data_IF_524464869342
#
_entry.id   IF_524464869342
#
_cell.length_a   1.000
_cell.length_b   1.000
_cell.length_c   1.000
_cell.angle_alpha   90.00
_cell.angle_beta   90.00
_cell.angle_gamma   90.00
#
_symmetry.space_group_name_H-M   'P 1'
#
loop_
_entity.id
_entity.type
_entity.pdbx_description
1 polymer ?
#
# COMPACT_ATOMS: atom_id res chain seq x y z
N UNK A 1 13.36 -1.83 11.83
CA UNK A 1 13.49 -1.68 10.31
C UNK A 1 13.15 -0.06 9.96
N UNK A 2 12.19 0.46 10.33
CA UNK A 2 11.52 1.88 9.63
C UNK A 2 11.82 2.94 10.21
N UNK A 3 13.11 3.13 11.45
CA UNK A 3 13.35 4.47 11.56
C UNK A 3 14.45 4.43 10.77
N UNK A 4 15.42 3.75 10.37
CA UNK A 4 16.92 4.02 9.13
C UNK A 4 16.43 4.64 8.19
N UNK A 5 15.56 4.14 7.52
CA UNK A 5 14.82 4.96 6.12
C UNK A 5 14.43 6.21 6.38
N UNK A 6 13.73 6.34 7.79
CA UNK A 6 13.19 8.36 7.76
C UNK A 6 14.49 8.96 8.46
N UNK A 7 15.47 8.40 8.93
CA UNK A 7 16.60 8.92 9.58
C UNK A 7 17.54 9.51 8.28
N UNK A 8 17.30 8.66 7.23
CA UNK A 8 18.32 9.46 5.70
C UNK A 8 17.85 10.67 5.34
N UNK A 9 18.83 11.42 5.04
CA UNK A 9 18.91 12.46 4.24
C UNK A 9 17.98 12.49 2.90
N UNK A 10 16.73 13.13 3.16
CA UNK A 10 15.80 13.43 2.31
C UNK A 10 14.45 11.42 2.07
N UNK A 11 15.05 10.73 3.20
CA UNK A 11 13.99 9.75 2.99
C UNK A 11 12.50 9.40 2.67
N UNK A 12 12.15 10.62 3.69
CA UNK A 12 10.54 11.12 3.60
C UNK A 12 9.96 11.55 2.27
N UNK A 13 11.04 12.40 1.78
CA UNK A 13 10.82 12.64 0.29
C UNK A 13 10.98 11.68 -0.59
N UNK A 14 11.56 11.18 -0.41
CA UNK A 14 11.96 9.81 -1.56
C UNK A 14 10.97 8.76 -1.44
N UNK A 15 10.11 8.62 -0.57
CA UNK A 15 8.81 7.57 -0.01
C UNK A 15 7.91 8.43 -0.66
N UNK A 16 7.49 10.12 -0.46
CA UNK A 16 6.47 10.81 -0.86
C UNK A 16 6.31 10.51 -2.87
N UNK A 17 7.69 10.54 -3.09
CA UNK A 17 7.92 10.06 -4.54
C UNK A 17 7.38 9.06 -4.97
N UNK A 18 8.03 7.83 -4.52
CA UNK A 18 7.96 6.68 -4.72
C UNK A 18 6.65 6.33 -4.89
N UNK A 19 5.63 6.45 -3.61
CA UNK A 19 4.71 6.36 -3.52
C UNK A 19 3.28 7.05 -4.22
N UNK A 20 3.82 8.64 -4.87
CA UNK A 20 3.66 9.44 -5.39
C UNK A 20 2.40 10.38 -4.88
N UNK A 21 2.57 10.66 -3.14
CA UNK A 21 1.61 11.12 -2.67
C UNK A 21 1.76 12.29 -2.88
N UNK A 22 0.40 12.68 -2.68
CA UNK A 22 -0.34 13.78 -3.12
C UNK A 22 0.00 15.03 -2.00
N UNK A 23 0.55 14.73 -0.99
CA UNK A 23 1.09 15.43 0.01
C UNK A 23 2.55 14.58 0.46
N UNK A 24 3.55 15.51 0.96
CA UNK A 24 4.51 14.90 1.17
C UNK A 24 4.16 14.10 3.34
N UNK A 25 4.91 12.66 2.81
CA UNK A 25 4.65 11.72 4.01
C UNK A 25 5.63 12.44 5.16
N UNK A 26 5.04 12.91 6.31
CA UNK A 26 5.40 13.13 7.51
C UNK A 26 6.37 12.15 8.35
N UNK A 27 5.59 10.94 8.43
CA UNK A 27 6.42 9.53 8.39
C UNK A 27 6.24 8.33 8.20
N UNK A 28 7.61 7.45 8.47
CA UNK A 28 7.51 5.85 7.69
C UNK A 28 6.16 5.19 8.20
N UNK A 29 5.90 5.46 9.58
CA UNK A 29 4.78 4.91 10.29
C UNK A 29 2.83 5.61 9.48
N UNK A 30 3.26 6.42 8.55
CA UNK A 30 1.74 6.84 8.12
C UNK A 30 1.77 6.25 6.63
N UNK A 31 2.84 5.53 5.97
CA UNK A 31 2.90 5.42 5.04
C UNK A 31 2.90 3.27 5.34
N UNK A 32 3.35 2.82 6.98
CA UNK A 32 2.99 1.86 6.75
C UNK A 32 1.32 1.38 7.26
N UNK A 33 1.03 2.08 8.15
CA UNK A 33 -0.73 2.12 8.34
C UNK A 33 -1.36 2.37 7.07
N UNK A 34 -0.98 3.31 6.22
CA UNK A 34 -1.99 3.51 5.13
C UNK A 34 -1.81 1.60 4.22
N UNK A 35 -0.61 1.27 3.85
CA UNK A 35 -0.17 -0.28 3.37
C UNK A 35 -1.18 -1.35 3.69
N UNK A 36 -1.23 -1.24 5.13
CA UNK A 36 -2.02 -1.98 5.68
C UNK A 36 -3.40 -1.96 6.03
N UNK A 37 -3.72 -0.71 5.95
CA UNK A 37 -5.49 -0.94 5.75
C UNK A 37 -5.56 -1.22 4.51
N UNK A 38 -5.10 -0.96 2.77
CA UNK A 38 -5.03 -1.45 1.73
C UNK A 38 -5.65 -2.60 1.60
N UNK A 39 -4.31 -3.18 2.70
CA UNK A 39 -4.27 -4.93 2.82
C UNK A 39 -5.10 -5.85 3.12
N UNK A 40 -5.75 -5.14 4.71
CA UNK A 40 -7.01 -5.55 5.19
C UNK A 40 -7.93 -5.49 4.46
N UNK A 41 -8.72 -4.09 3.78
CA UNK A 41 -9.88 -4.03 3.40
C UNK A 41 -9.51 -5.25 2.02
N UNK A 42 -8.28 -5.42 1.20
CA UNK A 42 -8.37 -6.14 0.27
C UNK A 42 -8.59 -7.69 0.92
N UNK A 43 -8.22 -8.34 1.67
CA UNK A 43 -8.26 -9.47 2.48
C UNK A 43 -10.20 -9.65 2.88
N UNK A 44 -11.07 -8.93 2.93
CA UNK A 44 -12.25 -9.09 3.13
C UNK A 44 -13.24 -9.32 2.12
N UNK A 45 -12.77 -8.65 0.60
CA UNK A 45 -13.22 -9.08 -0.57
C UNK A 45 -12.65 -9.90 -1.34
N UNK A 46 -12.82 -10.87 -1.13
CA UNK A 46 -12.06 -12.41 -1.80
C UNK A 46 -12.81 -12.94 -2.75
N UNK A 47 -13.34 -12.30 -3.55
CA UNK A 47 -14.72 -12.51 -4.34
C UNK A 47 -13.72 -12.93 -5.93
N UNK A 48 -14.59 -14.22 -6.54
CA UNK A 48 -14.08 -14.42 -7.20
C UNK A 48 -14.76 -13.80 -8.97
N UNK A 49 -15.20 -12.60 -8.72
CA UNK A 49 -15.86 -11.84 -9.95
C UNK A 49 -15.19 -10.20 -9.82
N UNK A 50 -15.09 -9.47 -10.53
CA UNK A 50 -14.95 -7.97 -10.32
C UNK A 50 -16.28 -7.29 -9.28
N UNK A 51 -15.77 -6.70 -9.00
CA UNK A 51 -16.59 -6.41 -7.51
C UNK A 51 -16.04 -4.22 -7.21
N UNK A 52 -17.33 -3.83 -6.94
CA UNK A 52 -17.14 -2.23 -6.38
C UNK A 52 -17.73 -2.01 -5.59
N UNK A 53 -17.39 -2.27 -4.28
CA UNK A 53 -18.41 -2.12 -2.63
C UNK A 53 -17.91 -1.07 -2.48
N UNK A 54 -16.51 -0.87 -1.84
CA UNK A 54 -15.56 0.61 -1.26
C UNK A 54 -15.27 1.11 -2.76
N UNK A 55 -14.63 0.65 -3.56
CA UNK A 55 -13.46 0.74 -4.63
C UNK A 55 -13.59 -0.02 -5.78
N UNK A 56 -13.32 -0.13 -6.95
CA UNK A 56 -13.50 -0.82 -8.08
C UNK A 56 -12.12 -2.05 -8.05
N UNK A 57 -13.07 -2.99 -7.75
CA UNK A 57 -11.49 -4.30 -7.86
C UNK A 57 -11.57 -5.36 -9.03
N UNK A 58 -10.75 -6.12 -9.46
CA UNK A 58 -11.06 -7.27 -10.16
C UNK A 58 -11.08 -8.53 -9.77
N UNK A 59 -11.52 -9.12 -10.14
CA UNK A 59 -11.59 -10.97 -9.73
C UNK A 59 -10.52 -11.21 -9.34
N UNK A 60 -10.77 -11.94 -7.82
CA UNK A 60 -9.66 -12.56 -7.12
C UNK A 60 -8.93 -11.48 -6.35
N UNK A 61 -9.02 -10.10 -6.01
CA UNK A 61 -7.68 -9.35 -5.73
C UNK A 61 -6.97 -9.87 -4.93
N UNK A 62 -7.03 -10.71 -4.07
CA UNK A 62 -6.20 -11.54 -2.92
C UNK A 62 -5.09 -12.06 -3.69
N UNK A 63 -5.61 -12.80 -4.59
CA UNK A 63 -4.73 -13.38 -5.05
C UNK A 63 -4.02 -12.26 -6.11
N UNK A 64 -4.35 -11.35 -6.31
CA UNK A 64 -3.37 -10.64 -6.96
C UNK A 64 -2.62 -9.75 -6.58
N UNK A 65 -2.71 -9.23 -5.01
CA UNK A 65 -2.03 -8.96 -3.55
C UNK A 65 -1.08 -9.67 -3.95
N UNK A 66 -1.49 -10.73 -3.32
CA UNK A 66 -0.09 -11.62 -3.02
C UNK A 66 0.72 -11.90 -4.01
N UNK A 67 0.38 -11.77 -5.35
CA UNK A 67 1.35 -12.22 -6.58
C UNK A 67 2.01 -11.10 -6.54
N UNK A 68 1.84 -9.76 -6.30
CA UNK A 68 2.56 -8.60 -6.32
C UNK A 68 3.55 -8.66 -4.96
N UNK A 69 3.33 -9.36 -4.26
CA UNK A 69 4.66 -9.22 -2.92
C UNK A 69 5.51 -10.18 -3.46
N UNK A 70 5.43 -11.04 -4.06
CA UNK A 70 6.31 -12.10 -4.82
C UNK A 70 7.18 -11.75 -6.02
N UNK A 71 6.87 -10.40 -6.84
CA UNK A 71 7.33 -9.92 -7.71
C UNK A 71 8.11 -8.56 -7.55
N UNK A 72 8.50 -8.15 -6.14
CA UNK A 72 8.93 -7.06 -5.32
C UNK A 72 10.22 -7.68 -4.35
#
# INVERSE_FOLDING_TARGET
MSLTFSAKKQGLAEISRTFRACKNVQSVDSVLDWLWSAYVYTAMVKYPTEANFMIPLPAYPVEEVSRLYYLI
#
